data_IF_488357653187
#
_entry.id   IF_488357653187
#
_cell.length_a   1.000
_cell.length_b   1.000
_cell.length_c   1.000
_cell.angle_alpha   90.00
_cell.angle_beta   90.00
_cell.angle_gamma   90.00
#
_symmetry.space_group_name_H-M   'P 1'
#
loop_
_entity.id
_entity.type
_entity.pdbx_description
1 polymer ?
#
# COMPACT_ATOMS: atom_id res chain seq x y z
N UNK A 1 12.70 14.69 7.88
CA UNK A 1 12.76 13.14 8.48
C UNK A 1 14.41 12.42 7.05
N UNK A 2 15.36 11.55 7.70
CA UNK A 2 16.28 11.63 6.88
C UNK A 2 16.10 10.38 5.97
N UNK A 3 15.72 10.98 4.57
CA UNK A 3 15.44 10.20 3.42
C UNK A 3 16.23 9.39 3.46
N UNK A 4 17.23 8.90 3.61
CA UNK A 4 18.56 7.71 3.98
C UNK A 4 18.01 6.48 4.83
N UNK A 5 17.21 6.93 5.82
CA UNK A 5 16.31 5.97 6.52
C UNK A 5 15.51 4.88 6.34
N UNK A 6 14.64 6.37 5.40
CA UNK A 6 13.82 5.33 4.42
C UNK A 6 14.26 4.67 3.27
N UNK A 7 15.35 4.67 2.68
CA UNK A 7 15.57 3.82 1.38
C UNK A 7 16.74 2.61 2.07
N UNK A 8 17.40 2.95 2.88
CA UNK A 8 17.76 1.37 3.73
C UNK A 8 17.02 0.74 4.13
N UNK A 9 15.70 1.09 4.50
CA UNK A 9 14.66 0.12 5.04
C UNK A 9 14.53 -0.98 3.91
N UNK A 10 13.65 0.29 2.51
CA UNK A 10 13.08 -0.35 1.19
C UNK A 10 14.11 -1.34 1.04
N UNK A 11 15.71 -0.45 0.77
CA UNK A 11 16.59 -1.53 0.24
C UNK A 11 16.29 -2.90 1.07
N UNK A 12 16.46 -2.82 2.50
CA UNK A 12 16.46 -4.65 3.31
C UNK A 12 15.31 -5.29 2.94
N UNK A 13 14.24 -4.54 2.68
CA UNK A 13 12.81 -5.10 2.18
C UNK A 13 13.39 -5.81 1.06
N UNK A 14 13.40 -4.88 -0.28
CA UNK A 14 13.70 -5.63 -1.39
C UNK A 14 14.89 -6.44 -1.48
N UNK A 15 15.70 -6.49 -0.83
CA UNK A 15 16.77 -7.71 -0.49
C UNK A 15 15.93 -9.06 -0.21
N UNK A 16 15.36 -8.45 0.82
CA UNK A 16 14.81 -9.99 1.47
C UNK A 16 13.78 -10.70 0.48
N UNK A 17 12.80 -9.69 -0.16
CA UNK A 17 11.82 -10.06 -1.17
C UNK A 17 12.81 -10.88 -2.54
N UNK A 18 14.23 -10.28 -2.76
CA UNK A 18 14.43 -11.07 -3.49
C UNK A 18 15.29 -12.32 -3.68
N UNK A 19 15.63 -12.36 -1.72
CA UNK A 19 16.05 -13.66 -1.94
C UNK A 19 14.91 -14.65 -1.47
N UNK A 20 13.62 -14.32 -0.86
CA UNK A 20 12.50 -15.04 -0.84
C UNK A 20 12.38 -15.84 -2.24
N UNK A 21 12.06 -14.93 -3.43
CA UNK A 21 11.68 -15.07 -4.56
C UNK A 21 13.00 -16.11 -4.98
N UNK A 22 13.90 -15.92 -4.94
CA UNK A 22 15.12 -16.59 -5.74
C UNK A 22 15.22 -18.18 -4.90
N UNK A 23 14.80 -18.20 -3.38
CA UNK A 23 14.79 -19.49 -3.11
C UNK A 23 13.53 -20.21 -3.29
N UNK A 24 11.94 -19.42 -3.48
CA UNK A 24 11.11 -20.30 -4.14
C UNK A 24 11.23 -20.70 -5.43
N UNK A 25 11.95 -19.49 -6.55
CA UNK A 25 11.98 -20.62 -7.84
C UNK A 25 12.99 -21.52 -8.08
N UNK A 26 14.06 -22.14 -6.80
CA UNK A 26 14.58 -23.11 -6.77
C UNK A 26 14.19 -23.84 -6.31
N UNK A 27 12.93 -23.80 -5.04
CA UNK A 27 11.99 -24.79 -4.79
C UNK A 27 11.13 -25.53 -5.82
N UNK A 28 10.67 -24.33 -6.67
CA UNK A 28 9.85 -25.00 -7.37
C UNK A 28 10.42 -25.88 -8.55
N UNK A 29 11.42 -25.59 -8.96
CA UNK A 29 12.59 -26.02 -10.07
C UNK A 29 12.95 -27.29 -9.62
N UNK A 30 12.64 -28.08 -8.48
CA UNK A 30 13.22 -28.79 -7.57
C UNK A 30 14.75 -29.33 -7.69
N UNK A 31 15.56 -27.79 -7.81
CA UNK A 31 17.02 -28.27 -7.67
C UNK A 31 17.41 -28.04 -6.39
N UNK A 32 17.08 -29.32 -5.52
CA UNK A 32 17.05 -29.15 -3.94
C UNK A 32 18.51 -29.06 -3.61
N UNK A 33 19.53 -29.83 -4.54
CA UNK A 33 21.31 -29.67 -4.28
C UNK A 33 21.53 -28.59 -4.12
N UNK A 34 21.34 -27.68 -4.56
CA UNK A 34 21.68 -26.03 -5.13
C UNK A 34 21.19 -25.34 -3.85
N UNK A 35 19.56 -25.79 -3.71
CA UNK A 35 19.40 -24.96 -2.83
C UNK A 35 19.51 -25.54 -1.01
N UNK A 36 20.01 -26.90 -1.07
CA UNK A 36 20.40 -27.02 0.53
C UNK A 36 22.16 -26.94 0.34
N UNK A 37 22.71 -26.60 -0.65
CA UNK A 37 23.84 -26.10 -0.37
C UNK A 37 24.03 -24.41 -0.40
N UNK A 38 22.76 -24.15 -0.39
CA UNK A 38 22.76 -22.19 -0.72
C UNK A 38 22.31 -22.16 0.79
N UNK A 39 21.06 -23.07 1.83
CA UNK A 39 20.30 -23.21 2.94
C UNK A 39 21.61 -23.34 4.12
N UNK A 40 22.78 -24.35 3.43
CA UNK A 40 23.69 -24.43 4.02
C UNK A 40 24.92 -23.26 4.48
N UNK A 41 25.28 -22.63 3.47
CA UNK A 41 25.90 -21.29 3.34
C UNK A 41 25.71 -20.07 3.71
N UNK A 42 23.87 -20.26 3.67
CA UNK A 42 23.26 -18.96 3.93
C UNK A 42 22.81 -19.19 5.14
N UNK A 43 22.89 -19.97 5.95
CA UNK A 43 21.82 -20.25 7.10
C UNK A 43 21.75 -19.03 7.98
N UNK A 44 22.59 -18.10 8.55
CA UNK A 44 21.90 -16.73 9.16
C UNK A 44 21.41 -15.98 7.88
N UNK A 45 21.66 -16.08 6.94
CA UNK A 45 21.16 -14.61 6.43
C UNK A 45 19.74 -14.48 6.46
N UNK A 46 18.82 -15.33 6.15
CA UNK A 46 17.31 -15.15 6.72
C UNK A 46 17.11 -15.05 7.97
N UNK A 47 17.34 -15.07 8.84
CA UNK A 47 16.73 -14.65 10.20
C UNK A 47 17.89 -13.53 10.33
N UNK A 48 19.07 -12.74 9.84
CA UNK A 48 20.02 -11.56 10.10
C UNK A 48 18.75 -10.29 9.30
N UNK A 49 18.19 -10.85 7.71
CA UNK A 49 17.41 -9.93 6.81
C UNK A 49 16.29 -9.80 7.69
N UNK A 50 15.89 -10.80 8.12
CA UNK A 50 14.23 -10.39 9.17
C UNK A 50 14.28 -9.47 10.26
N UNK A 51 15.84 -9.68 11.12
CA UNK A 51 15.79 -8.82 12.04
C UNK A 51 16.17 -7.53 12.01
N UNK A 52 17.22 -7.29 10.61
CA UNK A 52 17.28 -6.04 10.29
C UNK A 52 16.29 -5.48 9.49
N UNK A 53 15.28 -5.74 9.12
CA UNK A 53 13.57 -5.53 8.68
C UNK A 53 13.04 -5.42 9.95
N UNK A 54 13.20 -6.00 10.74
CA UNK A 54 12.10 -5.53 11.77
C UNK A 54 12.93 -4.58 12.88
N UNK A 55 14.25 -4.35 12.72
CA UNK A 55 14.74 -3.62 13.64
C UNK A 55 14.92 -2.00 12.59
N UNK A 56 14.90 -2.14 11.53
CA UNK A 56 14.56 -0.79 10.58
C UNK A 56 13.41 -0.26 10.33
N UNK A 57 12.29 -1.06 10.60
CA UNK A 57 10.86 -1.09 10.08
C UNK A 57 10.35 -0.54 11.50
N UNK A 58 10.99 -1.06 12.74
CA UNK A 58 10.76 -0.55 14.12
C UNK A 58 11.16 1.12 14.72
N UNK A 59 12.71 1.05 14.33
CA UNK A 59 13.13 2.34 13.98
C UNK A 59 12.02 3.42 13.85
N UNK A 60 11.57 3.32 12.08
CA UNK A 60 10.92 4.50 11.67
C UNK A 60 9.69 4.53 12.52
N UNK A 61 9.08 3.43 12.76
CA UNK A 61 7.45 3.35 13.40
C UNK A 61 7.51 4.26 14.93
N UNK A 62 8.74 3.85 14.97
CA UNK A 62 9.12 5.11 16.75
C UNK A 62 9.32 6.45 16.17
N UNK A 63 9.65 7.34 14.79
CA UNK A 63 9.61 8.14 14.54
C UNK A 63 8.69 8.82 14.38
N UNK A 64 7.22 8.05 13.84
CA UNK A 64 6.13 8.21 14.08
C UNK A 64 5.04 8.53 15.51
N UNK A 65 5.44 7.51 16.30
CA UNK A 65 5.04 7.74 17.17
C UNK A 65 3.51 7.38 17.88
N UNK A 66 2.89 8.27 18.34
CA UNK A 66 1.23 7.66 18.31
C UNK A 66 0.97 8.71 17.02
N UNK A 67 1.74 8.98 16.27
CA UNK A 67 0.84 9.32 15.11
C UNK A 67 1.00 8.22 13.89
N UNK A 68 1.42 7.38 14.22
CA UNK A 68 1.52 6.00 13.12
C UNK A 68 0.24 6.10 12.19
N UNK A 69 0.22 5.60 11.43
CA UNK A 69 -1.40 5.29 10.89
C UNK A 69 -1.45 4.15 10.79
N UNK A 70 -2.93 3.15 10.95
CA UNK A 70 -2.70 1.96 12.02
C UNK A 70 -2.29 0.47 10.78
N UNK A 71 -1.95 1.31 9.61
CA UNK A 71 -1.50 0.05 8.73
C UNK A 71 -0.28 -0.21 8.76
N UNK A 72 0.54 0.66 9.57
CA UNK A 72 2.43 0.33 10.00
C UNK A 72 2.25 -0.61 10.78
N UNK A 73 1.38 -0.27 11.86
CA UNK A 73 0.98 -1.60 12.89
C UNK A 73 0.51 -2.78 12.53
N UNK A 74 -0.52 -2.82 11.90
CA UNK A 74 -0.63 -3.91 11.05
C UNK A 74 0.02 -5.15 10.45
N UNK A 75 0.89 -3.94 9.31
CA UNK A 75 2.00 -4.70 9.03
C UNK A 75 3.10 -4.87 9.69
N UNK A 76 2.93 -4.96 10.99
CA UNK A 76 4.30 -4.82 11.53
C UNK A 76 4.06 -6.30 12.25
N UNK A 77 2.85 -6.50 12.39
CA UNK A 77 2.11 -7.95 13.20
C UNK A 77 2.38 -9.50 11.89
N UNK A 78 1.85 -8.49 10.98
CA UNK A 78 1.62 -9.48 9.87
C UNK A 78 3.13 -9.96 9.34
N UNK A 79 4.36 -8.96 9.11
CA UNK A 79 5.40 -9.14 8.95
C UNK A 79 6.00 -10.40 10.07
N UNK A 80 5.57 -9.82 11.08
CA UNK A 80 6.42 -11.05 12.54
C UNK A 80 5.85 -12.21 12.36
N UNK A 81 4.83 -12.78 11.55
CA UNK A 81 3.75 -14.14 11.55
C UNK A 81 4.23 -14.68 10.40
N UNK A 82 4.69 -13.71 9.35
CA UNK A 82 5.24 -14.17 8.11
C UNK A 82 6.63 -14.91 8.25
N UNK A 83 7.54 -14.19 8.95
CA UNK A 83 8.91 -14.37 8.95
C UNK A 83 9.20 -15.94 9.46
N UNK A 84 8.30 -16.53 10.52
CA UNK A 84 8.24 -17.84 10.73
C UNK A 84 7.77 -18.75 10.21
N UNK A 85 6.68 -18.45 9.13
CA UNK A 85 6.30 -19.06 8.33
C UNK A 85 7.28 -19.46 6.93
N UNK A 86 7.49 -18.58 6.46
CA UNK A 86 9.37 -18.31 5.26
C UNK A 86 10.33 -19.44 6.03
N UNK A 87 10.52 -19.51 7.48
CA UNK A 87 11.56 -20.73 7.29
C UNK A 87 11.04 -21.91 7.47
N UNK A 88 9.80 -22.08 8.21
CA UNK A 88 9.17 -23.63 8.13
C UNK A 88 9.00 -23.88 6.67
N UNK A 89 8.60 -22.89 5.74
CA UNK A 89 8.42 -23.34 4.47
C UNK A 89 9.58 -24.00 3.90
N UNK A 90 10.76 -23.40 3.64
CA UNK A 90 11.92 -23.59 3.27
C UNK A 90 12.83 -24.65 4.07
N UNK A 91 12.50 -25.13 5.58
CA UNK A 91 12.73 -26.22 6.18
C UNK A 91 11.80 -27.62 5.78
N UNK A 92 10.86 -27.28 5.98
CA UNK A 92 9.96 -28.21 5.69
C UNK A 92 9.47 -28.98 4.03
N UNK A 93 11.11 -27.87 2.89
CA UNK A 93 10.64 -27.86 1.21
C UNK A 93 9.30 -27.64 0.95
N UNK A 94 8.14 -27.43 1.22
CA UNK A 94 6.56 -27.31 1.22
C UNK A 94 6.20 -26.31 0.17
N UNK A 95 6.25 -26.35 -1.47
CA UNK A 95 6.07 -25.51 -2.31
C UNK A 95 4.78 -24.47 -1.84
N UNK A 96 3.73 -24.89 -1.37
CA UNK A 96 2.55 -24.17 -1.21
C UNK A 96 2.91 -23.16 0.15
N UNK A 97 3.33 -23.15 1.01
CA UNK A 97 3.67 -23.00 2.18
C UNK A 97 4.97 -21.55 1.53
N UNK A 98 5.48 -21.95 0.79
CA UNK A 98 7.14 -21.05 -0.26
C UNK A 98 5.97 -19.73 -0.66
N UNK A 99 5.35 -20.63 -1.67
CA UNK A 99 4.36 -19.04 -2.48
C UNK A 99 3.45 -18.04 -1.73
N UNK A 100 2.77 -18.83 -1.14
CA UNK A 100 1.83 -18.47 0.08
C UNK A 100 3.15 -17.37 0.79
N UNK A 101 3.69 -16.98 1.53
CA UNK A 101 5.23 -16.72 1.88
C UNK A 101 5.49 -15.30 1.23
N UNK A 102 5.58 -16.03 0.07
CA UNK A 102 6.01 -15.07 -0.92
C UNK A 102 4.99 -14.00 -1.65
N UNK A 103 4.16 -14.46 -1.76
CA UNK A 103 2.54 -13.73 -2.08
C UNK A 103 2.43 -12.98 -1.10
N UNK A 104 1.98 -13.20 0.30
CA UNK A 104 2.06 -12.31 1.09
C UNK A 104 2.81 -11.31 1.67
N UNK A 105 4.03 -11.85 1.06
CA UNK A 105 5.55 -10.40 1.78
C UNK A 105 5.27 -9.41 0.62
N UNK A 106 5.21 -9.57 -1.00
CA UNK A 106 5.04 -8.60 -1.73
C UNK A 106 4.01 -7.91 -1.88
N UNK A 107 2.50 -8.58 -0.92
CA UNK A 107 1.52 -7.57 -0.57
C UNK A 107 1.86 -6.65 0.66
N UNK A 108 2.00 -7.01 0.98
CA UNK A 108 3.15 -5.97 2.46
C UNK A 108 3.76 -5.08 1.40
N UNK A 109 4.85 -5.68 0.99
CA UNK A 109 5.73 -4.54 0.29
C UNK A 109 4.62 -3.49 -0.77
N UNK A 110 4.21 -3.70 -2.11
CA UNK A 110 3.37 -2.84 -2.30
C UNK A 110 2.22 -2.14 -1.52
N UNK A 111 1.20 -2.72 -0.48
CA UNK A 111 0.74 -2.18 0.47
C UNK A 111 1.72 -1.03 0.99
N UNK A 112 3.15 -1.30 1.76
CA UNK A 112 3.83 -0.34 1.79
C UNK A 112 4.20 1.17 1.34
N UNK A 113 4.07 1.01 -0.01
CA UNK A 113 4.53 2.01 -1.10
C UNK A 113 3.09 2.69 -1.64
N UNK A 114 2.01 2.26 -1.41
CA UNK A 114 1.10 2.37 -1.58
C UNK A 114 0.16 3.51 -0.30
N UNK A 115 0.49 3.02 0.55
CA UNK A 115 0.43 3.41 2.23
C UNK A 115 -0.62 3.16 3.08
N UNK A 116 -1.76 1.93 2.26
CA UNK A 116 -2.85 0.95 2.38
C UNK A 116 -2.80 -0.26 2.68
N UNK A 117 -3.79 -0.80 3.31
CA UNK A 117 -3.50 -2.42 3.25
C UNK A 117 -4.61 -2.92 2.29
N UNK A 118 -5.69 -2.16 2.07
CA UNK A 118 -6.57 -2.24 0.73
C UNK A 118 -6.09 -1.94 -0.23
N UNK A 119 -5.59 -2.60 -1.41
CA UNK A 119 -5.41 -1.87 -2.74
C UNK A 119 -6.99 -2.00 -2.70
N UNK A 120 -7.56 -1.11 -3.81
CA UNK A 120 -9.02 -0.80 -4.06
C UNK A 120 -8.85 -1.82 -5.39
N UNK A 121 -9.61 -2.64 -5.13
CA UNK A 121 -9.79 -3.88 -5.32
C UNK A 121 -11.00 -3.49 -6.77
N UNK A 122 -10.75 -2.68 -8.21
CA UNK A 122 -11.36 -2.86 -9.19
C UNK A 122 -12.17 -4.20 -9.49
N UNK A 123 -13.88 -4.63 -9.47
CA UNK A 123 -13.92 -5.94 -9.71
C UNK A 123 -13.93 -6.25 -10.62
N UNK A 124 -12.65 -7.69 -10.46
CA UNK A 124 -13.08 -8.58 -11.52
C UNK A 124 -12.37 -9.85 -11.59
N UNK A 125 -13.38 -10.74 -11.42
CA UNK A 125 -13.33 -12.08 -11.87
C UNK A 125 -12.00 -12.61 -11.96
N UNK A 126 -12.04 -14.05 -10.76
CA UNK A 126 -12.54 -15.23 -10.71
C UNK A 126 -11.96 -16.08 -10.01
N UNK A 127 -11.72 -17.46 -9.15
CA UNK A 127 -13.27 -17.87 -8.86
C UNK A 127 -13.69 -18.44 -7.72
N UNK A 128 -15.04 -18.97 -7.50
CA UNK A 128 -15.46 -19.50 -6.13
C UNK A 128 -16.71 -20.15 -6.82
N UNK A 129 -16.40 -21.44 -7.00
CA UNK A 129 -17.48 -22.32 -7.65
C UNK A 129 -18.12 -23.01 -6.01
N UNK A 130 -18.86 -22.37 -5.56
CA UNK A 130 -21.04 -23.54 -5.88
C UNK A 130 -21.51 -22.56 -4.58
N UNK A 131 -22.44 -22.33 -5.29
CA UNK A 131 -23.75 -21.81 -4.86
C UNK A 131 -24.81 -22.95 -4.09
N UNK A 132 -25.70 -22.66 -3.37
CA UNK A 132 -27.20 -21.27 -3.58
C UNK A 132 -27.72 -20.93 -2.63
N UNK A 133 -28.30 -19.91 -2.20
CA UNK A 133 -29.35 -19.34 -1.77
C UNK A 133 -29.28 -18.57 -0.33
N UNK A 134 -30.29 -17.57 -0.11
CA UNK A 134 -31.05 -17.28 -0.51
C UNK A 134 -32.17 -16.01 -0.57
N UNK A 135 -32.21 -14.49 -1.54
CA UNK A 135 -33.48 -14.02 -1.41
C UNK A 135 -33.51 -12.91 -0.43
N UNK A 136 -33.11 -11.61 -0.77
CA UNK A 136 -33.89 -10.48 -0.50
C UNK A 136 -34.18 -9.57 0.46
N UNK A 137 -33.79 -7.85 0.29
CA UNK A 137 -34.47 -6.83 1.02
C UNK A 137 -33.07 -6.15 2.10
N UNK A 138 -33.34 -4.70 1.92
CA UNK A 138 -33.14 -3.85 2.52
C UNK A 138 -31.52 -3.29 2.90
N UNK A 139 -30.35 -3.08 2.29
CA UNK A 139 -29.13 -2.36 1.93
C UNK A 139 -29.62 -1.03 2.30
N UNK A 140 -29.40 -0.47 3.78
CA UNK A 140 -29.10 0.79 4.03
C UNK A 140 -27.92 1.50 4.00
N UNK A 141 -28.00 2.75 2.72
CA UNK A 141 -27.14 3.36 2.55
C UNK A 141 -26.87 4.20 3.57
N UNK A 142 -25.76 4.37 4.72
CA UNK A 142 -25.53 5.29 5.04
C UNK A 142 -23.61 5.61 5.16
N UNK A 143 -22.95 4.45 5.41
CA UNK A 143 -21.58 4.01 5.53
C UNK A 143 -20.62 4.89 3.95
N UNK A 144 -21.22 4.71 3.17
CA UNK A 144 -20.02 4.60 1.98
C UNK A 144 -19.09 6.21 2.18
N UNK A 145 -20.12 7.25 2.24
CA UNK A 145 -19.98 8.65 1.62
C UNK A 145 -18.32 9.01 3.05
N UNK A 146 -18.49 7.94 4.00
CA UNK A 146 -17.95 8.54 5.21
C UNK A 146 -16.48 8.18 5.12
N UNK A 147 -16.04 7.09 4.24
CA UNK A 147 -15.11 6.20 3.93
C UNK A 147 -14.28 7.02 2.55
N UNK A 148 -15.34 7.19 1.64
CA UNK A 148 -14.70 8.42 0.58
C UNK A 148 -14.29 9.13 0.85
N UNK A 149 -14.79 10.18 1.75
CA UNK A 149 -14.07 11.79 1.79
C UNK A 149 -13.24 11.65 2.91
N UNK A 150 -12.88 10.57 4.00
CA UNK A 150 -11.61 10.22 4.62
C UNK A 150 -10.48 10.08 3.67
N UNK A 151 -10.57 9.45 2.69
CA UNK A 151 -9.49 8.85 1.33
C UNK A 151 -9.27 10.13 0.61
N UNK A 152 -10.15 11.08 0.50
CA UNK A 152 -10.36 12.26 -0.14
C UNK A 152 -9.56 12.97 0.39
N UNK A 153 -9.29 13.21 1.25
CA UNK A 153 -8.62 13.70 2.32
C UNK A 153 -6.91 13.93 2.49
N UNK A 154 -7.08 12.46 2.74
CA UNK A 154 -5.84 11.48 2.58
C UNK A 154 -5.24 11.84 1.35
N UNK A 155 -5.76 11.79 0.19
CA UNK A 155 -5.23 12.23 -1.23
C UNK A 155 -4.69 13.99 -1.00
N UNK A 156 -5.57 14.54 -0.65
CA UNK A 156 -5.74 15.51 -0.49
C UNK A 156 -4.17 16.26 0.04
N UNK A 157 -3.44 15.61 1.13
CA UNK A 157 -2.84 16.28 1.82
C UNK A 157 -1.45 15.63 1.26
N UNK A 158 -1.68 14.12 0.67
CA UNK A 158 -0.66 14.06 -0.13
C UNK A 158 0.04 14.47 -1.54
N UNK A 159 -1.34 15.19 -2.44
CA UNK A 159 -0.78 15.73 -3.53
C UNK A 159 -1.03 17.35 -3.96
N UNK A 160 -2.29 17.66 -3.36
CA UNK A 160 -2.65 18.53 -3.86
C UNK A 160 -2.37 20.14 -2.92
N UNK A 161 -2.21 19.49 -1.37
CA UNK A 161 -1.61 21.04 -0.37
C UNK A 161 -0.15 21.28 -1.00
N UNK A 162 0.53 20.27 -1.61
CA UNK A 162 1.69 21.10 -2.71
C UNK A 162 1.86 21.87 -2.80
N UNK A 163 0.77 22.60 -3.26
CA UNK A 163 0.38 24.01 -4.33
C UNK A 163 -0.89 24.83 -3.75
N UNK A 164 -1.75 23.91 -3.32
CA UNK A 164 -3.09 24.43 -2.80
C UNK A 164 -2.73 24.69 -1.86
N UNK A 165 -1.53 24.50 -0.09
CA UNK A 165 -1.64 24.25 0.84
C UNK A 165 -2.84 23.39 1.51
N UNK A 166 -2.76 23.23 2.98
CA UNK A 166 -3.84 22.57 4.08
C UNK A 166 -4.78 23.02 3.83
N UNK A 167 -5.18 24.20 3.88
CA UNK A 167 -6.49 25.20 3.73
C UNK A 167 -6.77 25.80 2.79
N UNK A 168 -6.34 25.14 1.66
CA UNK A 168 -6.52 25.59 -0.14
C UNK A 168 -6.03 26.95 -0.57
N UNK A 169 -5.29 27.73 0.67
CA UNK A 169 -5.15 29.03 -0.01
C UNK A 169 -3.53 29.51 0.18
N UNK A 170 -2.78 28.58 -0.29
CA UNK A 170 -1.02 28.61 -0.47
C UNK A 170 -1.06 29.25 -1.56
N UNK A 171 -1.86 29.82 -2.94
CA UNK A 171 -1.39 30.20 -4.33
C UNK A 171 -0.13 29.52 -4.97
N UNK A 172 0.57 28.78 -4.54
CA UNK A 172 1.99 28.44 -5.01
C UNK A 172 1.63 27.89 -6.59
N UNK A 173 2.68 28.88 -7.32
CA UNK A 173 2.95 28.73 -8.69
C UNK A 173 0.99 29.61 -9.48
N UNK A 174 0.71 30.64 -8.72
CA UNK A 174 -0.87 31.13 -9.03
C UNK A 174 -1.81 30.37 -8.90
N UNK A 175 -2.08 28.84 -8.42
CA UNK A 175 -3.17 28.28 -8.01
C UNK A 175 -4.10 29.01 -7.27
N UNK A 176 -5.31 28.76 -7.95
CA UNK A 176 -6.65 29.46 -7.23
C UNK A 176 -6.67 28.63 -5.99
N UNK A 177 -7.56 29.81 -4.93
CA UNK A 177 -7.65 29.80 -3.87
C UNK A 177 -8.94 28.76 -3.54
N UNK A 178 -9.16 27.64 -3.31
CA UNK A 178 -10.16 26.29 -3.50
C UNK A 178 -11.49 26.64 -2.83
N UNK A 179 -11.18 27.54 -1.62
CA UNK A 179 -12.28 27.73 -0.72
C UNK A 179 -13.08 29.05 -0.88
N UNK A 180 -12.73 29.52 -2.53
CA UNK A 180 -13.32 29.99 -3.38
C UNK A 180 -13.99 29.57 -4.43
N UNK A 181 -13.97 28.27 -4.67
CA UNK A 181 -14.17 27.62 -5.97
C UNK A 181 -15.62 27.15 -6.01
N UNK A 182 -15.97 28.01 -7.28
CA UNK A 182 -17.42 27.48 -7.37
C UNK A 182 -17.97 26.47 -8.61
N UNK A 183 -16.81 25.32 -8.60
CA UNK A 183 -17.04 24.59 -9.51
C UNK A 183 -18.10 23.50 -9.14
N UNK A 184 -18.88 22.98 -9.90
CA UNK A 184 -19.32 22.04 -9.32
C UNK A 184 -18.48 20.43 -8.99
N UNK A 185 -19.01 19.29 -9.01
CA UNK A 185 -18.33 18.10 -8.55
C UNK A 185 -17.81 17.62 -9.62
N UNK A 186 -18.21 17.83 -10.75
CA UNK A 186 -18.14 16.84 -11.94
C UNK A 186 -17.39 17.89 -12.90
N UNK A 187 -17.33 18.88 -12.55
CA UNK A 187 -16.18 20.09 -13.33
C UNK A 187 -14.70 20.19 -12.68
N UNK A 188 -14.74 19.82 -10.93
CA UNK A 188 -13.35 19.33 -10.21
C UNK A 188 -13.27 17.92 -10.15
N UNK A 189 -13.52 16.74 -10.94
CA UNK A 189 -13.51 15.32 -11.22
C UNK A 189 -12.81 15.76 -12.67
N UNK A 190 -13.46 16.41 -13.33
CA UNK A 190 -13.09 16.78 -14.69
C UNK A 190 -11.38 17.54 -14.80
N UNK A 191 -11.63 18.49 -13.79
CA UNK A 191 -9.89 19.50 -14.06
C UNK A 191 -8.54 18.28 -13.37
N UNK A 192 -9.39 18.03 -11.99
CA UNK A 192 -8.32 16.58 -11.26
C UNK A 192 -7.70 15.75 -12.47
N UNK A 193 -8.63 15.29 -13.30
CA UNK A 193 -8.29 14.30 -14.55
C UNK A 193 -7.37 14.17 -14.98
N UNK A 194 -7.77 15.91 -16.13
CA UNK A 194 -7.11 15.90 -17.42
C UNK A 194 -5.90 16.93 -17.20
N UNK A 195 -6.01 17.76 -15.71
CA UNK A 195 -5.40 19.20 -14.95
C UNK A 195 -5.44 20.31 -15.65
N UNK A 196 -4.90 21.81 -15.45
CA UNK A 196 -4.99 22.75 -16.17
C UNK A 196 -3.95 23.63 -16.28
N UNK A 197 -3.64 24.06 -16.96
CA UNK A 197 -1.92 24.85 -16.75
C UNK A 197 -0.83 24.42 -16.30
N UNK A 198 -0.32 24.64 -14.98
CA UNK A 198 0.47 24.15 -14.29
C UNK A 198 -0.05 22.89 -13.06
N UNK A 199 -1.42 22.47 -12.98
CA UNK A 199 -1.81 21.84 -12.33
C UNK A 199 -1.29 20.20 -13.27
N UNK A 200 -0.96 19.47 -12.37
CA UNK A 200 -0.88 17.83 -13.51
C UNK A 200 -2.21 17.23 -13.49
N UNK A 201 -2.18 16.63 -14.32
CA UNK A 201 -3.56 15.60 -14.88
C UNK A 201 -3.17 13.78 -13.90
N UNK A 202 -4.31 13.91 -12.92
CA UNK A 202 -4.07 12.96 -12.28
C UNK A 202 -4.91 11.59 -12.51
N UNK A 203 -5.66 11.32 -14.02
CA UNK A 203 -5.91 10.37 -14.77
C UNK A 203 -5.27 8.96 -14.69
N UNK A 204 -3.92 9.16 -14.40
CA UNK A 204 -2.83 7.87 -14.88
C UNK A 204 -2.34 7.76 -13.07
N UNK A 205 -2.32 8.30 -12.52
CA UNK A 205 -2.11 8.42 -10.92
C UNK A 205 -3.22 8.19 -9.54
N UNK A 206 -4.39 8.69 -9.89
CA UNK A 206 -5.16 8.39 -8.87
C UNK A 206 -6.89 7.88 -10.03
N UNK A 207 -7.25 6.28 -9.34
CA UNK A 207 -8.35 6.19 -9.77
C UNK A 207 -9.71 7.02 -9.64
N UNK A 208 -10.92 6.29 -10.82
CA UNK A 208 -11.55 7.30 -11.03
C UNK A 208 -12.15 8.12 -9.81
N UNK A 209 -12.76 6.93 -8.55
CA UNK A 209 -13.25 6.61 -6.86
C UNK A 209 -11.80 7.66 -6.52
N UNK A 210 -11.23 7.81 -6.54
CA UNK A 210 -10.21 8.24 -5.63
C UNK A 210 -10.01 10.03 -6.00
N UNK A 211 -9.94 10.08 -7.48
CA UNK A 211 -10.29 11.85 -7.96
C UNK A 211 -11.53 11.90 -7.63
N UNK A 212 -12.83 11.22 -7.64
CA UNK A 212 -14.50 11.78 -7.16
C UNK A 212 -14.19 12.59 -5.28
N UNK A 213 -13.11 10.98 -5.00
CA UNK A 213 -13.01 11.40 -3.33
C UNK A 213 -12.40 12.80 -2.94
N UNK A 214 -11.55 13.17 -3.92
CA UNK A 214 -10.76 14.50 -3.61
C UNK A 214 -11.84 15.19 -3.86
N UNK A 215 -12.35 15.29 -4.83
CA UNK A 215 -13.25 16.29 -5.52
C UNK A 215 -14.06 17.00 -4.45
N UNK A 216 -14.91 16.10 -3.60
CA UNK A 216 -15.72 15.78 -2.66
C UNK A 216 -15.27 16.35 -1.25
N UNK A 217 -13.78 16.21 -1.04
CA UNK A 217 -13.33 16.64 0.00
C UNK A 217 -13.12 18.12 -0.07
N UNK A 218 -13.04 18.58 -1.16
CA UNK A 218 -12.86 19.89 -1.75
C UNK A 218 -14.24 21.06 -1.24
N UNK A 219 -14.92 20.50 -1.11
CA UNK A 219 -16.09 20.82 -0.20
C UNK A 219 -16.30 20.89 1.30
N UNK A 220 -15.43 20.22 1.83
CA UNK A 220 -14.75 20.38 3.27
C UNK A 220 -13.42 21.82 3.46
N UNK A 221 -13.30 22.20 2.72
CA UNK A 221 -12.48 23.31 2.33
C UNK A 221 -13.10 24.66 2.45
N UNK A 222 -14.25 24.53 2.00
CA UNK A 222 -15.09 26.49 2.11
C UNK A 222 -14.85 26.47 3.43
#
# INVERSE_FOLDING_TARGET
MEIGMLHSHVLVVTLFLLFLLFKTVLLLVNKKEFLTKIRTKLKMVDPILGVLMLATGGYLLSLYGSAAPTYLWVKLVLVLIIIPIGIVAFKKENKAMAVIALLLTFYIYGASEVGSLTFSKDESVAVSDDSPANNAAEVVIEGETTELVKNGKEIYLAECKKCHGEDGKKGLFKAPDLTQSQLDLSERVAWIKIGKGVMPAYENELSETEIEAVALYLDELK
#
